data_IF_690388195361
#
_entry.id   IF_690388195361
#
_cell.length_a   1.000
_cell.length_b   1.000
_cell.length_c   1.000
_cell.angle_alpha   90.00
_cell.angle_beta   90.00
_cell.angle_gamma   90.00
#
_symmetry.space_group_name_H-M   'P 1'
#
loop_
_entity.id
_entity.type
_entity.pdbx_description
1 polymer ?
#
# COMPACT_ATOMS: atom_id res chain seq x y z
N UNK A 1 21.93 -52.73 1.48
CA UNK A 1 21.35 -51.78 2.20
C UNK A 1 21.20 -50.74 1.75
N UNK A 2 19.92 -50.33 1.37
CA UNK A 2 19.68 -48.86 -0.05
C UNK A 2 19.21 -47.92 1.21
N UNK A 3 20.22 -47.04 1.51
CA UNK A 3 19.65 -45.37 1.91
C UNK A 3 18.71 -44.94 1.25
N UNK A 4 17.56 -44.56 1.50
CA UNK A 4 16.17 -43.74 1.31
C UNK A 4 16.82 -42.72 1.41
N UNK A 5 16.98 -41.83 0.22
CA UNK A 5 17.28 -40.82 0.40
C UNK A 5 16.08 -39.75 0.49
N UNK A 6 15.85 -39.29 1.89
CA UNK A 6 14.89 -38.16 1.65
C UNK A 6 14.90 -36.98 0.96
N UNK A 7 13.50 -37.10 -0.32
CA UNK A 7 13.48 -35.96 -1.07
C UNK A 7 12.81 -34.94 -0.22
N UNK A 8 13.73 -33.54 -0.49
CA UNK A 8 13.47 -32.32 0.18
C UNK A 8 11.89 -32.05 0.68
N UNK A 9 11.84 -31.72 1.83
CA UNK A 9 10.14 -31.59 1.94
C UNK A 9 9.52 -30.86 1.13
N UNK A 10 8.43 -31.18 0.89
CA UNK A 10 7.40 -30.26 0.20
C UNK A 10 6.86 -29.38 1.37
N UNK A 11 6.81 -27.97 1.25
CA UNK A 11 6.79 -27.15 2.30
C UNK A 11 5.37 -27.39 2.91
N UNK A 12 5.39 -27.65 4.73
CA UNK A 12 4.06 -27.74 5.49
C UNK A 12 3.22 -26.38 4.82
N UNK A 13 1.82 -26.80 4.95
CA UNK A 13 0.57 -25.54 4.87
C UNK A 13 0.66 -24.80 5.73
N UNK A 14 1.31 -25.03 7.03
CA UNK A 14 1.41 -24.26 8.04
C UNK A 14 2.30 -22.81 7.86
N UNK A 15 3.52 -23.10 6.63
CA UNK A 15 4.34 -21.95 6.32
C UNK A 15 3.82 -21.35 5.67
N UNK A 16 3.59 -21.94 4.60
CA UNK A 16 2.11 -21.03 3.44
C UNK A 16 1.38 -20.09 4.05
N UNK A 17 0.32 -20.50 5.18
CA UNK A 17 -0.29 -19.71 6.20
C UNK A 17 0.38 -18.71 7.05
N UNK A 18 1.30 -19.06 7.49
CA UNK A 18 2.22 -17.94 8.11
C UNK A 18 2.57 -16.97 6.94
N UNK A 19 3.24 -17.22 6.21
CA UNK A 19 3.47 -15.66 5.22
C UNK A 19 2.33 -14.91 4.85
N UNK A 20 1.14 -15.39 4.58
CA UNK A 20 0.00 -14.65 4.18
C UNK A 20 -0.78 -13.97 5.24
N UNK A 21 -0.46 -14.80 6.18
CA UNK A 21 -0.67 -13.58 7.79
C UNK A 21 0.33 -12.39 7.85
N UNK A 22 1.73 -12.54 7.97
CA UNK A 22 2.45 -11.54 7.66
C UNK A 22 2.22 -10.80 6.56
N UNK A 23 2.15 -10.92 5.26
CA UNK A 23 1.66 -10.44 4.39
C UNK A 23 0.25 -8.91 5.22
N UNK A 24 -0.56 -10.00 5.31
CA UNK A 24 -1.52 -9.16 5.32
C UNK A 24 -1.38 -8.82 6.86
N UNK A 25 -0.98 -8.62 7.77
CA UNK A 25 -0.55 -7.96 8.95
C UNK A 25 0.63 -6.49 8.37
N UNK A 26 1.14 -6.77 7.24
CA UNK A 26 2.03 -5.35 7.03
C UNK A 26 1.20 -4.60 6.38
N UNK A 27 -0.07 -5.08 5.26
CA UNK A 27 -0.71 -3.95 4.87
C UNK A 27 -1.82 -3.41 5.19
N UNK A 28 -1.91 -4.52 6.49
CA UNK A 28 -3.15 -3.99 7.41
C UNK A 28 -2.26 -2.60 8.59
N UNK A 29 -1.25 -3.05 8.77
CA UNK A 29 -0.44 -2.25 9.79
C UNK A 29 0.08 -0.67 9.33
N UNK A 30 0.20 -0.83 7.99
CA UNK A 30 0.67 0.09 7.16
C UNK A 30 -0.74 1.51 6.62
N UNK A 31 -2.14 0.19 6.51
CA UNK A 31 -3.12 1.01 6.48
C UNK A 31 -3.34 1.69 7.77
N UNK A 32 -3.73 1.24 8.74
CA UNK A 32 -3.89 1.74 9.95
C UNK A 32 -3.01 3.33 10.42
N UNK A 33 -1.99 2.66 10.26
CA UNK A 33 -0.81 4.08 10.66
C UNK A 33 -1.04 5.07 9.56
N UNK A 34 -1.43 4.62 8.28
CA UNK A 34 -2.21 6.22 7.26
C UNK A 34 -3.32 6.44 7.53
N UNK A 35 -4.04 5.69 8.37
CA UNK A 35 -5.20 6.36 8.69
C UNK A 35 -5.37 7.67 9.93
N UNK A 36 -3.96 6.84 10.94
CA UNK A 36 -3.92 7.25 11.98
C UNK A 36 -3.41 8.76 11.92
N UNK A 37 -2.34 8.32 11.02
CA UNK A 37 -1.60 9.94 10.37
C UNK A 37 -2.39 10.96 9.59
N UNK A 38 -3.63 10.62 9.07
CA UNK A 38 -4.37 11.00 7.91
C UNK A 38 -5.73 12.03 9.15
N UNK A 39 -5.49 11.68 10.25
CA UNK A 39 -6.47 12.15 10.77
C UNK A 39 -5.54 12.89 11.86
N UNK A 40 -4.52 13.22 12.47
CA UNK A 40 -3.89 13.72 13.49
C UNK A 40 -2.70 15.17 12.62
N UNK A 41 -2.29 14.68 11.16
CA UNK A 41 -1.34 15.77 10.81
C UNK A 41 -2.42 16.81 10.23
N UNK A 42 -1.99 17.83 10.12
CA UNK A 42 -2.78 18.74 9.50
C UNK A 42 -2.65 18.98 8.01
N UNK A 43 -3.41 19.50 7.31
CA UNK A 43 -3.19 19.59 5.58
C UNK A 43 -2.15 20.00 5.45
N UNK A 44 -1.31 19.76 4.37
CA UNK A 44 -0.07 20.20 3.60
C UNK A 44 -0.56 21.33 2.93
N UNK A 45 0.31 22.55 2.35
CA UNK A 45 0.09 23.80 1.46
C UNK A 45 -0.20 22.73 0.07
N UNK A 46 0.09 21.60 -0.58
CA UNK A 46 -0.10 21.11 -1.92
C UNK A 46 -1.34 20.09 -1.48
N UNK A 47 -1.60 19.65 -0.23
CA UNK A 47 -2.82 18.88 -0.12
C UNK A 47 -4.39 19.83 -0.45
N UNK A 48 -3.92 21.27 0.21
CA UNK A 48 -4.69 22.51 0.33
C UNK A 48 -5.48 22.87 -1.46
N UNK A 49 -4.00 23.09 -1.90
CA UNK A 49 -3.97 23.14 -3.63
C UNK A 49 -5.24 22.53 -4.19
N UNK A 50 -4.62 20.64 -4.04
CA UNK A 50 -5.34 19.67 -5.00
C UNK A 50 -7.11 19.66 -4.45
N UNK A 51 -6.62 19.68 -2.88
CA UNK A 51 -8.54 19.94 -2.40
C UNK A 51 -9.29 21.29 -3.25
N UNK A 52 -8.52 22.51 -3.15
CA UNK A 52 -9.29 23.22 -3.61
C UNK A 52 -10.10 22.85 -5.52
N UNK A 53 -8.88 22.21 -5.93
CA UNK A 53 -9.31 21.66 -7.33
C UNK A 53 -10.34 20.60 -7.27
N UNK A 54 -10.30 19.93 -6.26
CA UNK A 54 -11.30 18.90 -6.32
C UNK A 54 -12.60 19.22 -6.17
N UNK A 55 -13.19 20.54 -5.57
CA UNK A 55 -14.21 21.17 -5.65
C UNK A 55 -15.14 21.78 -6.96
N UNK A 56 -13.96 21.90 -8.09
CA UNK A 56 -14.35 22.46 -9.18
C UNK A 56 -13.44 21.36 -10.22
N UNK A 57 -13.87 20.65 -10.67
CA UNK A 57 -13.27 19.28 -11.24
C UNK A 57 -13.16 19.58 -13.00
N UNK A 58 -12.07 20.29 -13.31
CA UNK A 58 -11.81 20.41 -14.45
C UNK A 58 -11.01 19.58 -14.66
N UNK A 59 -11.48 19.09 -16.39
CA UNK A 59 -10.53 17.96 -17.04
C UNK A 59 -9.36 18.25 -17.11
N UNK A 60 -8.41 19.06 -17.19
CA UNK A 60 -6.82 19.58 -16.20
C UNK A 60 -6.87 20.56 -15.91
N UNK A 61 -5.92 21.48 -15.23
CA UNK A 61 -5.02 22.23 -14.70
C UNK A 61 -3.68 22.02 -15.33
N UNK A 62 -3.27 22.78 -16.10
CA UNK A 62 -2.18 23.03 -17.13
C UNK A 62 -0.76 22.21 -16.62
N UNK A 63 -0.75 20.99 -15.51
CA UNK A 63 0.43 20.75 -14.94
C UNK A 63 0.27 19.14 -14.64
N UNK A 64 -1.04 18.72 -14.38
CA UNK A 64 -1.25 16.92 -13.59
C UNK A 64 -2.52 16.33 -14.44
N UNK A 65 -2.55 15.26 -14.47
CA UNK A 65 -4.39 14.39 -14.79
C UNK A 65 -4.99 14.60 -13.20
N UNK A 66 -6.36 14.44 -13.80
CA UNK A 66 -7.45 14.74 -12.92
C UNK A 66 -7.42 13.92 -11.72
N UNK A 67 -6.48 12.80 -11.53
CA UNK A 67 -6.84 11.82 -10.73
C UNK A 67 -6.86 11.67 -9.46
N UNK A 68 -5.71 12.64 -8.97
CA UNK A 68 -5.66 13.10 -7.00
C UNK A 68 -7.05 13.77 -7.38
N UNK A 69 -7.01 14.98 -7.98
CA UNK A 69 -8.55 15.62 -7.66
C UNK A 69 -9.97 14.68 -7.56
N UNK A 70 -10.00 13.78 -8.78
CA UNK A 70 -11.09 12.67 -8.26
C UNK A 70 -11.03 12.20 -6.88
N UNK A 71 -9.66 11.45 -6.43
CA UNK A 71 -9.77 10.64 -5.40
C UNK A 71 -10.13 11.62 -4.16
N UNK A 72 -9.96 12.99 -4.02
CA UNK A 72 -10.03 13.75 -2.92
C UNK A 72 -11.29 13.93 -3.11
N UNK A 73 -12.29 14.26 -4.21
CA UNK A 73 -13.22 14.30 -4.70
C UNK A 73 -14.40 13.65 -3.52
N UNK A 74 -14.37 12.70 -4.16
CA UNK A 74 -15.07 11.14 -3.42
C UNK A 74 -14.72 10.65 -2.05
N UNK A 75 -13.35 11.22 -1.62
CA UNK A 75 -13.38 11.61 0.12
C UNK A 75 -13.86 11.79 0.89
N UNK A 76 -13.87 13.26 0.32
CA UNK A 76 -14.66 14.25 0.78
C UNK A 76 -16.26 14.33 0.90
N UNK A 77 -16.83 13.24 -0.30
CA UNK A 77 -18.08 13.48 -0.70
C UNK A 77 -18.26 12.40 0.26
N UNK A 78 -17.86 11.61 0.72
CA UNK A 78 -18.17 9.87 1.59
C UNK A 78 -17.62 10.52 3.15
N UNK A 79 -16.66 11.48 3.56
CA UNK A 79 -16.07 11.86 4.57
C UNK A 79 -16.40 12.74 5.19
N UNK A 80 -17.01 13.87 4.33
CA UNK A 80 -16.75 15.23 4.34
C UNK A 80 -15.74 16.17 4.54
N UNK A 81 -15.96 17.16 4.35
CA UNK A 81 -14.66 18.38 3.86
C UNK A 81 -13.85 18.39 5.23
N UNK A 82 -12.88 17.53 5.94
CA UNK A 82 -12.06 17.01 6.64
C UNK A 82 -10.69 16.79 5.96
N UNK A 83 -9.34 16.95 6.72
CA UNK A 83 -8.60 16.57 6.30
C UNK A 83 -8.54 15.05 5.94
N UNK A 84 -9.14 14.57 6.97
CA UNK A 84 -9.30 12.55 6.73
C UNK A 84 -10.10 12.40 5.50
N UNK A 85 -10.98 13.26 5.00
CA UNK A 85 -12.01 13.02 3.60
C UNK A 85 -10.84 13.38 2.42
N UNK A 86 -10.05 14.59 2.60
CA UNK A 86 -8.80 14.44 1.59
C UNK A 86 -8.40 13.61 0.97
N UNK A 87 -7.99 12.99 2.26
CA UNK A 87 -6.70 11.71 2.04
C UNK A 87 -7.77 10.12 2.42
N UNK A 88 -8.77 9.80 2.41
CA UNK A 88 -9.17 9.24 2.38
C UNK A 88 -9.23 7.97 0.66
N UNK A 89 -9.32 8.88 -0.57
CA UNK A 89 -9.51 8.49 -2.05
C UNK A 89 -7.82 7.94 -2.03
N UNK A 90 -7.08 8.64 -1.70
CA UNK A 90 -5.80 8.58 -2.23
C UNK A 90 -4.59 7.23 -0.67
N UNK A 91 -5.51 6.95 0.37
CA UNK A 91 -5.31 6.01 0.83
C UNK A 91 -6.12 4.86 0.74
N UNK A 92 -6.98 4.75 0.56
CA UNK A 92 -7.52 3.81 -0.54
C UNK A 92 -7.05 3.35 -2.23
N UNK A 93 -6.74 4.24 -2.59
CA UNK A 93 -5.74 3.80 -3.67
C UNK A 93 -4.10 3.32 -3.45
N UNK A 94 -4.02 3.45 -2.35
CA UNK A 94 -2.76 3.45 -2.01
C UNK A 94 -2.87 1.80 -1.50
N UNK A 95 -3.88 0.96 -0.52
CA UNK A 95 -4.49 0.18 -0.22
C UNK A 95 -4.56 -1.15 -1.49
N UNK A 96 -5.27 -0.55 -2.42
CA UNK A 96 -5.33 -1.36 -3.72
C UNK A 96 -4.14 -1.54 -3.94
N UNK A 97 -3.63 -0.56 -4.14
CA UNK A 97 -1.83 -0.64 -4.68
C UNK A 97 -0.81 -1.83 -4.17
N UNK A 98 -0.92 -1.83 -2.93
CA UNK A 98 -0.20 -2.60 -1.78
C UNK A 98 -1.40 -4.07 -2.10
N UNK A 99 -2.17 -4.33 -2.20
CA UNK A 99 -3.09 -5.84 -2.39
C UNK A 99 -2.76 -6.30 -3.68
N UNK A 100 -2.95 -5.41 -4.73
CA UNK A 100 -2.64 -5.76 -6.11
C UNK A 100 -0.88 -6.12 -6.86
N UNK A 101 0.16 -5.51 -5.79
CA UNK A 101 1.25 -6.04 -5.49
C UNK A 101 1.60 -7.14 -4.97
N UNK A 102 0.98 -7.05 -3.81
CA UNK A 102 1.36 -8.56 -3.15
C UNK A 102 0.81 -10.16 -4.07
N UNK A 103 -0.91 -9.71 -4.73
CA UNK A 103 -1.39 -10.55 -5.41
C UNK A 103 -0.15 -10.71 -6.66
N UNK A 104 0.05 -9.48 -7.33
CA UNK A 104 0.90 -10.11 -8.73
C UNK A 104 2.31 -11.25 -8.05
N UNK A 105 2.51 -10.60 -7.02
CA UNK A 105 4.02 -11.17 -6.85
C UNK A 105 4.02 -12.85 -6.33
N UNK A 106 2.62 -13.16 -5.70
CA UNK A 106 2.45 -14.62 -5.67
C UNK A 106 1.72 -15.23 -6.99
N UNK A 107 1.23 -15.04 -8.11
CA UNK A 107 0.81 -15.02 -8.81
C UNK A 107 2.38 -15.63 -10.05
N UNK A 108 3.16 -14.49 -10.31
CA UNK A 108 4.27 -14.45 -11.06
C UNK A 108 5.25 -15.70 -10.57
N UNK A 109 5.38 -16.06 -8.98
CA UNK A 109 6.30 -16.54 -8.17
C UNK A 109 5.64 -17.84 -8.22
N UNK A 110 4.29 -18.32 -8.36
CA UNK A 110 3.20 -19.50 -8.14
C UNK A 110 2.88 -19.59 -6.92
N UNK A 111 1.76 -20.48 -7.05
CA UNK A 111 0.66 -20.75 -6.09
C UNK A 111 1.18 -20.90 -4.52
N UNK A 112 2.32 -21.60 -4.51
CA UNK A 112 3.30 -22.52 -4.15
C UNK A 112 3.68 -21.67 -2.75
N UNK A 113 4.94 -22.46 -1.72
CA UNK A 113 5.52 -21.70 -0.82
C UNK A 113 6.42 -20.26 -1.19
N UNK A 114 6.94 -20.50 -2.68
CA UNK A 114 7.77 -19.50 -3.21
C UNK A 114 6.82 -18.34 -3.27
N UNK A 115 5.83 -18.68 -3.25
CA UNK A 115 4.87 -17.49 -4.41
C UNK A 115 4.17 -16.97 -2.61
N UNK A 116 4.12 -17.76 -1.39
CA UNK A 116 3.52 -16.96 -0.22
C UNK A 116 4.72 -15.99 -0.20
N UNK A 117 6.27 -16.39 -0.08
CA UNK A 117 7.13 -15.55 0.12
C UNK A 117 7.65 -14.38 -0.25
N UNK A 118 7.02 -14.58 -1.92
CA UNK A 118 6.89 -13.47 -2.43
C UNK A 118 6.35 -12.41 -2.20
N UNK A 119 4.48 -12.63 -2.16
CA UNK A 119 3.68 -11.77 -1.66
C UNK A 119 3.95 -11.29 -0.11
N UNK A 120 4.55 -12.13 0.82
CA UNK A 120 5.09 -11.20 2.00
C UNK A 120 6.30 -10.36 2.09
N UNK A 121 7.49 -10.88 1.22
CA UNK A 121 8.50 -9.63 0.29
C UNK A 121 7.74 -8.40 -0.08
N UNK A 122 6.37 -8.57 -1.13
CA UNK A 122 6.13 -7.45 -1.93
C UNK A 122 5.73 -6.58 -0.65
N UNK A 123 4.47 -7.39 0.37
CA UNK A 123 3.88 -6.63 1.32
C UNK A 123 4.94 -5.69 2.14
N UNK A 124 6.40 -6.28 2.57
CA UNK A 124 7.32 -5.48 3.32
C UNK A 124 8.03 -4.24 2.23
N UNK A 125 8.68 -5.00 1.56
CA UNK A 125 8.82 -3.69 0.25
C UNK A 125 7.76 -2.44 -0.10
N UNK A 126 6.72 -2.74 -0.31
CA UNK A 126 6.01 -1.64 -0.82
C UNK A 126 5.82 -0.63 0.16
N UNK A 127 5.66 -1.38 1.51
CA UNK A 127 4.94 -0.53 2.73
C UNK A 127 6.63 0.33 3.50
N UNK A 128 7.41 -0.47 3.28
CA UNK A 128 8.52 -0.10 3.74
C UNK A 128 9.74 0.92 3.27
N UNK A 129 9.65 0.65 1.27
CA UNK A 129 10.01 1.73 0.80
C UNK A 129 10.28 2.91 0.65
N UNK A 130 9.02 3.24 0.72
CA UNK A 130 8.64 4.86 0.47
C UNK A 130 9.22 5.56 1.89
N UNK A 131 9.35 5.14 2.93
CA UNK A 131 10.13 5.30 3.88
C UNK A 131 11.61 5.10 3.82
N UNK A 132 12.40 4.19 3.43
CA UNK A 132 13.56 4.26 3.15
C UNK A 132 14.17 4.82 2.44
N UNK A 133 13.41 5.18 1.04
CA UNK A 133 13.92 6.27 -0.28
C UNK A 133 14.25 7.51 0.61
N UNK A 134 12.77 8.11 1.12
CA UNK A 134 12.54 9.14 1.44
C UNK A 134 13.63 9.86 2.88
N UNK A 135 14.25 8.57 3.35
CA UNK A 135 15.28 8.62 5.12
C UNK A 135 16.61 8.38 3.84
N UNK A 136 16.78 7.30 2.77
CA UNK A 136 18.29 7.64 2.19
C UNK A 136 18.52 8.85 1.78
N UNK A 137 17.28 9.75 1.21
CA UNK A 137 17.55 10.59 0.14
C UNK A 137 17.72 12.51 0.81
N UNK A 138 17.06 12.12 2.02
CA UNK A 138 17.35 13.39 2.89
C UNK A 138 18.01 12.71 4.37
N UNK A 139 19.65 12.82 3.90
CA UNK A 139 20.24 12.73 4.94
C UNK A 139 20.22 13.96 5.83
N UNK A 140 18.99 14.30 6.63
CA UNK A 140 18.80 15.53 7.54
C UNK A 140 19.75 14.96 8.87
N UNK A 141 20.47 16.53 9.16
CA UNK A 141 20.80 15.60 10.08
C UNK A 141 20.62 14.64 11.82
#
# INVERSE_FOLDING_TARGET
MSTTLEHPDSPRPRDVTTQWCLAAGWVVGAALLRALLAAVVPLLPDETYYWEWSRRLEAGYFDHPPGIALLIHIGTDLLGATATGVRAGPAIAALVTHVTAVVCAWQLAGKGAAGAQAARRAAMLMTLLPIATLGLVLATP
#
